data_IF_861644706798
#
_entry.id   IF_861644706798
#
_cell.length_a   1.000
_cell.length_b   1.000
_cell.length_c   1.000
_cell.angle_alpha   90.00
_cell.angle_beta   90.00
_cell.angle_gamma   90.00
#
_symmetry.space_group_name_H-M   'P 1'
#
loop_
_entity.id
_entity.type
_entity.pdbx_description
1 polymer ?
#
# COMPACT_ATOMS: atom_id res chain seq x y z
N UNK A 1 -2.90 6.04 15.61
CA UNK A 1 -1.44 6.94 14.42
C UNK A 1 -2.43 7.29 13.57
N UNK A 2 -2.22 8.76 13.67
CA UNK A 2 -3.32 9.46 12.24
C UNK A 2 -1.71 10.64 11.49
N UNK A 3 -0.77 10.34 10.47
CA UNK A 3 -0.19 11.11 10.09
C UNK A 3 -1.00 12.09 9.04
N UNK A 4 -1.82 13.08 9.75
CA UNK A 4 -2.22 13.75 8.72
C UNK A 4 -1.17 14.86 8.40
N UNK A 5 -0.79 14.97 7.11
CA UNK A 5 -0.02 16.00 6.91
C UNK A 5 -0.32 17.66 6.75
N UNK A 6 0.05 18.31 6.59
CA UNK A 6 -0.86 20.01 6.87
C UNK A 6 -0.08 20.30 5.05
N UNK A 7 -0.84 20.49 4.08
CA UNK A 7 -0.43 20.98 2.68
C UNK A 7 -0.26 19.84 1.84
N UNK A 8 -1.61 19.94 0.87
CA UNK A 8 -1.93 18.90 0.23
C UNK A 8 -0.86 18.61 -1.36
N UNK A 9 -0.26 19.68 -1.47
CA UNK A 9 0.54 19.47 -2.57
C UNK A 9 2.01 18.60 -2.42
N UNK A 10 2.52 18.35 -1.39
CA UNK A 10 3.66 17.23 -1.34
C UNK A 10 3.37 16.09 -1.27
N UNK A 11 1.99 15.35 -1.03
CA UNK A 11 1.80 14.44 -0.85
C UNK A 11 2.33 13.25 -1.35
N UNK A 12 1.63 13.85 -2.80
CA UNK A 12 2.39 12.96 -4.02
C UNK A 12 4.25 12.90 -4.29
N UNK A 13 4.78 13.66 -3.50
CA UNK A 13 6.01 13.62 -3.93
C UNK A 13 6.59 12.64 -2.73
N UNK A 14 5.92 12.09 -1.37
CA UNK A 14 6.48 11.24 -0.07
C UNK A 14 6.07 9.89 -0.91
N UNK A 15 4.69 9.64 -0.91
CA UNK A 15 4.07 8.34 -1.63
C UNK A 15 4.90 7.45 -2.34
N UNK A 16 5.43 8.43 -3.61
CA UNK A 16 5.90 7.74 -5.33
C UNK A 16 7.61 7.69 -5.03
N UNK A 17 7.93 8.37 -3.73
CA UNK A 17 9.51 8.54 -3.70
C UNK A 17 10.30 7.33 -3.75
N UNK A 18 11.03 7.11 -4.77
CA UNK A 18 11.27 5.66 -4.79
C UNK A 18 12.95 5.54 -3.51
N UNK A 19 12.69 6.48 -2.94
CA UNK A 19 13.84 6.31 -1.46
C UNK A 19 13.69 5.85 -0.58
N UNK A 20 11.95 5.91 -0.20
CA UNK A 20 11.13 6.11 0.41
C UNK A 20 10.55 4.43 0.99
N UNK A 21 10.43 4.18 -0.32
CA UNK A 21 9.91 2.78 -0.53
C UNK A 21 11.02 1.70 -0.22
N UNK A 22 12.52 2.12 -1.04
CA UNK A 22 13.31 1.28 -0.77
C UNK A 22 14.02 0.39 0.57
N UNK A 23 14.00 0.89 1.15
CA UNK A 23 13.96 0.27 3.11
C UNK A 23 12.49 -0.31 2.90
N UNK A 24 11.61 -0.15 3.42
CA UNK A 24 10.19 -0.83 3.79
C UNK A 24 10.38 -2.54 2.51
N UNK A 25 10.52 -2.43 1.06
CA UNK A 25 10.58 -2.91 0.17
C UNK A 25 11.99 -4.09 0.40
N UNK A 26 12.81 -3.71 1.19
CA UNK A 26 14.29 -4.60 1.73
C UNK A 26 13.33 -5.14 2.75
N UNK A 27 13.01 -4.67 3.76
CA UNK A 27 12.40 -5.61 4.61
C UNK A 27 11.36 -6.18 4.74
N UNK A 28 10.98 -6.47 3.51
CA UNK A 28 9.57 -7.05 2.94
C UNK A 28 10.20 -7.95 1.88
N UNK A 29 11.33 -8.00 1.75
CA UNK A 29 11.92 -8.95 0.68
C UNK A 29 11.39 -8.71 -0.52
N UNK A 30 10.36 -7.99 -1.23
CA UNK A 30 9.72 -7.61 -2.57
C UNK A 30 10.35 -6.38 -2.96
N UNK A 31 9.90 -6.51 -4.40
CA UNK A 31 10.64 -5.52 -5.88
C UNK A 31 9.76 -3.99 -5.33
N UNK A 32 10.63 -2.89 -5.41
CA UNK A 32 10.18 -1.80 -5.04
C UNK A 32 9.24 -1.34 -5.71
N UNK A 33 9.57 -1.51 -7.25
CA UNK A 33 8.97 -1.14 -8.30
C UNK A 33 7.37 -1.81 -8.41
N UNK A 34 7.15 -3.09 -7.98
CA UNK A 34 6.09 -3.85 -7.54
C UNK A 34 5.47 -3.34 -6.84
N UNK A 35 5.96 -2.99 -5.75
CA UNK A 35 5.43 -2.24 -4.50
C UNK A 35 4.62 -0.82 -4.88
N UNK A 36 5.54 0.02 -5.29
CA UNK A 36 5.16 1.27 -5.85
C UNK A 36 4.01 1.05 -6.68
N UNK A 37 4.00 -0.04 -8.08
CA UNK A 37 2.87 -0.14 -8.42
C UNK A 37 1.48 -0.16 -7.72
N UNK A 38 2.26 -1.15 -7.07
CA UNK A 38 0.53 -1.33 -6.21
C UNK A 38 -0.15 -0.54 -4.91
N UNK A 39 0.68 0.35 -4.71
CA UNK A 39 0.52 1.61 -4.27
C UNK A 39 -0.40 2.48 -5.16
N UNK A 40 0.17 2.64 -6.08
CA UNK A 40 -0.63 3.71 -7.05
C UNK A 40 -1.40 2.92 -8.27
N UNK A 41 -1.73 2.03 -8.76
CA UNK A 41 -2.18 1.58 -9.40
C UNK A 41 -3.56 0.87 -8.63
N UNK A 42 -4.47 0.94 -8.81
CA UNK A 42 -5.72 -0.22 -9.11
C UNK A 42 -6.32 -0.74 -10.91
N UNK A 43 -6.22 -2.10 -10.37
CA UNK A 43 -7.00 -2.63 -11.44
C UNK A 43 -8.53 -3.05 -11.24
N UNK A 44 -9.17 -2.24 -11.90
CA UNK A 44 -10.67 -2.31 -11.73
C UNK A 44 -11.47 -3.06 -12.93
N UNK A 45 -11.62 -4.19 -12.59
CA UNK A 45 -12.17 -5.41 -13.56
C UNK A 45 -14.26 -4.74 -13.67
N UNK A 46 -14.40 -4.01 -14.91
CA UNK A 46 -15.58 -3.79 -15.35
C UNK A 46 -16.17 -4.94 -16.15
N UNK A 47 -17.04 -5.59 -15.58
CA UNK A 47 -17.97 -6.60 -16.20
C UNK A 47 -18.82 -6.07 -16.68
N UNK A 48 -19.40 -5.30 -18.18
CA UNK A 48 -20.43 -4.91 -18.97
C UNK A 48 -21.02 -6.15 -19.77
N UNK A 49 -22.43 -6.62 -20.06
CA UNK A 49 -22.73 -7.22 -21.31
C UNK A 49 -22.09 -8.73 -21.30
N UNK A 50 -21.27 -8.79 -20.65
CA UNK A 50 -20.55 -10.65 -21.32
C UNK A 50 -19.31 -10.32 -21.49
N UNK A 51 -18.50 -8.82 -21.46
CA UNK A 51 -16.70 -8.98 -21.71
C UNK A 51 -16.48 -8.50 -20.68
N UNK A 52 -15.20 -9.18 -20.17
CA UNK A 52 -14.51 -8.28 -19.20
C UNK A 52 -13.46 -7.65 -19.05
N UNK A 53 -13.23 -6.24 -18.83
CA UNK A 53 -12.31 -5.17 -19.23
C UNK A 53 -11.43 -4.97 -18.54
N UNK A 54 -10.20 -5.48 -18.30
CA UNK A 54 -9.20 -4.98 -16.86
C UNK A 54 -8.56 -3.34 -17.02
N UNK A 55 -9.29 -2.34 -16.80
CA UNK A 55 -8.53 -1.17 -16.59
C UNK A 55 -7.57 -1.14 -15.51
N UNK A 56 -6.37 -0.57 -16.15
CA UNK A 56 -5.39 -0.09 -14.69
C UNK A 56 -5.60 1.41 -14.89
N UNK A 57 -6.00 1.72 -13.76
CA UNK A 57 -6.45 3.03 -13.37
C UNK A 57 -5.33 3.69 -12.18
N UNK A 58 -4.28 4.51 -12.66
CA UNK A 58 -3.77 4.93 -11.61
C UNK A 58 -4.49 5.99 -10.56
N UNK A 59 -4.24 5.36 -9.15
CA UNK A 59 -4.84 6.32 -8.08
C UNK A 59 -4.89 8.15 -7.74
N UNK A 60 -5.05 8.22 -7.69
CA UNK A 60 -4.85 10.05 -6.88
C UNK A 60 -4.00 9.77 -5.78
N UNK A 61 -3.28 11.26 -5.71
CA UNK A 61 -2.40 11.16 -4.49
C UNK A 61 -3.10 10.62 -2.95
N UNK A 62 -4.67 11.03 -2.62
CA UNK A 62 -5.07 10.47 -1.49
C UNK A 62 -5.42 8.63 -1.57
N UNK A 63 -6.05 8.40 -2.39
CA UNK A 63 -5.93 6.97 -2.60
C UNK A 63 -4.80 5.93 -1.84
N UNK A 64 -4.25 6.50 -2.48
CA UNK A 64 -2.20 5.92 -2.75
C UNK A 64 -1.96 5.90 -1.17
N UNK A 65 -2.16 7.36 -0.41
CA UNK A 65 -2.22 7.13 0.86
C UNK A 65 -2.77 6.55 1.66
N UNK A 66 -4.38 5.66 1.14
CA UNK A 66 -5.01 5.12 1.88
C UNK A 66 -4.83 3.83 1.40
N UNK A 67 -4.46 3.37 0.51
CA UNK A 67 -3.47 2.07 -0.07
C UNK A 67 -2.20 2.24 1.38
N UNK A 68 -1.37 3.12 1.28
CA UNK A 68 -0.30 2.96 2.61
C UNK A 68 -0.69 2.35 3.61
N UNK A 69 -1.29 3.09 4.31
CA UNK A 69 -1.74 3.58 5.65
C UNK A 69 -2.94 2.02 6.06
N UNK A 70 -3.73 1.53 5.15
CA UNK A 70 -3.82 -0.09 5.07
C UNK A 70 -2.68 -0.69 4.91
N UNK A 71 -1.86 -0.75 4.31
CA UNK A 71 -0.75 -1.59 4.11
C UNK A 71 0.01 -1.67 5.29
N UNK A 72 0.07 -0.59 6.09
CA UNK A 72 1.21 -0.27 7.64
C UNK A 72 -0.04 -0.61 8.21
N UNK A 73 -1.28 -0.97 8.46
CA UNK A 73 -1.97 -1.50 9.29
C UNK A 73 -2.14 -2.86 9.84
N UNK A 74 -1.86 -3.85 8.25
CA UNK A 74 -2.27 -4.68 7.97
C UNK A 74 -1.03 -5.69 8.79
N UNK A 75 0.09 -4.89 8.16
CA UNK A 75 1.28 -5.50 8.68
C UNK A 75 1.67 -5.60 10.25
N UNK A 76 0.84 -4.45 10.84
CA UNK A 76 1.01 -4.48 12.61
C UNK A 76 0.05 -5.26 12.59
N UNK A 77 -1.16 -5.07 12.29
CA UNK A 77 -1.87 -6.44 12.89
C UNK A 77 -1.34 -8.12 12.75
N UNK A 78 -1.19 -8.13 11.58
CA UNK A 78 -0.45 -9.56 11.53
C UNK A 78 1.28 -9.82 12.20
N UNK A 79 1.67 -9.29 12.69
CA UNK A 79 3.05 -9.09 13.25
C UNK A 79 2.29 -8.86 15.08
N UNK A 80 1.41 -8.47 15.52
CA UNK A 80 1.05 -8.49 16.92
C UNK A 80 0.58 -9.82 16.57
N UNK A 81 -0.77 -10.33 16.12
CA UNK A 81 -1.60 -11.42 16.17
C UNK A 81 -0.14 -12.84 15.86
N UNK A 82 1.08 -12.56 15.72
CA UNK A 82 1.75 -13.36 15.59
C UNK A 82 2.81 -13.71 17.09
N UNK A 83 3.13 -12.55 16.97
CA UNK A 83 3.73 -12.54 18.60
C UNK A 83 3.00 -12.92 19.95
N UNK A 84 1.55 -12.67 19.65
CA UNK A 84 0.69 -13.31 20.83
C UNK A 84 0.52 -14.96 20.71
N UNK A 85 0.41 -15.26 19.15
CA UNK A 85 0.29 -16.86 18.99
C UNK A 85 1.75 -17.37 19.31
N UNK A 86 2.58 -16.70 19.31
CA UNK A 86 4.48 -17.45 19.90
C UNK A 86 4.02 -17.05 21.63
N UNK A 87 3.44 -16.22 22.16
CA UNK A 87 3.69 -16.21 23.34
C UNK A 87 2.62 -16.63 24.25
N UNK A 88 1.48 -16.89 23.25
CA UNK A 88 0.45 -17.85 23.96
C UNK A 88 0.75 -19.91 23.96
N UNK A 89 1.48 -19.78 22.97
CA UNK A 89 2.45 -21.16 22.67
C UNK A 89 3.57 -22.13 23.25
N UNK A 90 4.08 -20.81 24.49
CA UNK A 90 5.07 -21.08 25.03
C UNK A 90 4.77 -21.96 26.39
#
# INVERSE_FOLDING_TARGET
MNWKCPNSERLSCFVLCSTVLAFPAYLLGINQDRLKEKLTSRQMDSKWGGKSESIHVTLNVEQACYTRDALAKALHSRVFDFLVDVSNTS
#
